data_IF_988614676293
#
_entry.id   IF_988614676293
#
_cell.length_a   1.000
_cell.length_b   1.000
_cell.length_c   1.000
_cell.angle_alpha   90.00
_cell.angle_beta   90.00
_cell.angle_gamma   90.00
#
_symmetry.space_group_name_H-M   'P 1'
#
loop_
_entity.id
_entity.type
_entity.pdbx_description
1 polymer ?
#
# COMPACT_ATOMS: atom_id res chain seq x y z
N UNK A 1 12.50 -11.95 -4.60
CA UNK A 1 11.09 -10.55 -4.44
C UNK A 1 9.55 -11.26 -3.96
N UNK A 2 9.28 -10.77 -2.67
CA UNK A 2 7.64 -11.94 -2.76
C UNK A 2 6.72 -10.70 -3.51
N UNK A 3 5.36 -11.40 -4.12
CA UNK A 3 4.38 -10.88 -3.89
C UNK A 3 4.31 -9.32 -3.05
N UNK A 4 4.78 -8.78 -1.97
CA UNK A 4 4.40 -7.71 -1.51
C UNK A 4 5.51 -6.52 -2.18
N UNK A 5 6.79 -6.83 -2.85
CA UNK A 5 7.73 -6.58 -3.48
C UNK A 5 7.56 -6.32 -4.69
N UNK A 6 6.97 -6.82 -5.44
CA UNK A 6 6.13 -6.49 -6.34
C UNK A 6 4.89 -5.90 -6.62
N UNK A 7 4.03 -6.02 -5.78
CA UNK A 7 2.66 -5.09 -5.59
C UNK A 7 3.46 -3.74 -5.38
N UNK A 8 4.14 -3.22 -4.56
CA UNK A 8 4.96 -2.03 -4.21
C UNK A 8 6.00 -1.51 -5.04
N UNK A 9 6.12 -1.75 -6.18
CA UNK A 9 6.71 -1.33 -7.27
C UNK A 9 5.60 -1.06 -8.38
N UNK A 10 4.66 -1.97 -8.24
CA UNK A 10 3.55 -1.47 -9.13
C UNK A 10 2.96 -0.33 -8.81
N UNK A 11 2.94 0.17 -7.70
CA UNK A 11 2.05 1.04 -6.84
C UNK A 11 3.15 1.93 -7.26
N UNK A 12 4.21 2.51 -6.54
CA UNK A 12 5.42 3.12 -6.94
C UNK A 12 5.73 3.27 -8.55
N UNK A 13 5.24 2.82 -9.25
CA UNK A 13 5.51 2.84 -10.68
C UNK A 13 3.98 3.53 -11.45
N UNK A 14 2.97 3.80 -10.51
CA UNK A 14 1.36 3.96 -11.34
C UNK A 14 1.01 2.70 -12.12
N UNK A 15 1.47 1.81 -11.66
CA UNK A 15 1.25 0.27 -12.77
C UNK A 15 0.05 -0.50 -12.49
N UNK A 16 -1.06 -0.01 -11.10
CA UNK A 16 -1.66 -0.81 -10.48
C UNK A 16 -2.79 -1.46 -10.82
N UNK A 17 -3.00 -1.24 -12.45
CA UNK A 17 -3.68 -2.33 -13.04
C UNK A 17 -2.83 -3.57 -13.35
N UNK A 18 -1.79 -3.57 -13.33
CA UNK A 18 -1.20 -4.87 -13.36
C UNK A 18 -1.30 -6.26 -12.31
N UNK A 19 -1.71 -5.45 -10.83
CA UNK A 19 -2.20 -5.96 -9.85
C UNK A 19 -3.75 -6.89 -9.94
N UNK A 20 -4.62 -6.28 -11.03
CA UNK A 20 -5.79 -6.87 -11.13
C UNK A 20 -5.99 -7.17 -13.04
N UNK A 21 -5.05 -7.57 -13.37
CA UNK A 21 -4.69 -7.60 -14.90
C UNK A 21 -6.06 -8.78 -15.49
N UNK A 22 -6.45 -9.24 -14.58
CA UNK A 22 -7.13 -10.69 -15.01
C UNK A 22 -8.54 -10.38 -14.23
N UNK A 23 -8.78 -8.83 -13.56
CA UNK A 23 -9.98 -8.73 -13.04
C UNK A 23 -10.80 -7.21 -13.65
N UNK A 24 -11.58 -7.71 -14.43
CA UNK A 24 -12.09 -6.88 -15.40
C UNK A 24 -13.15 -5.78 -14.26
N UNK A 25 -13.85 -6.21 -13.75
CA UNK A 25 -14.56 -5.54 -12.66
C UNK A 25 -13.51 -4.34 -11.77
N UNK A 26 -12.54 -4.88 -11.00
CA UNK A 26 -11.49 -4.19 -11.07
C UNK A 26 -11.02 -3.20 -11.54
N UNK A 27 -10.78 -3.29 -13.01
CA UNK A 27 -9.93 -2.54 -14.05
C UNK A 27 -10.86 -1.59 -14.07
N UNK A 28 -12.30 -1.69 -14.44
CA UNK A 28 -13.08 -0.51 -13.85
C UNK A 28 -13.09 0.58 -13.18
N UNK A 29 -12.52 0.00 -12.22
CA UNK A 29 -12.43 1.60 -11.08
C UNK A 29 -10.60 1.30 -10.22
N UNK A 30 -9.85 1.59 -11.52
CA UNK A 30 -8.59 1.80 -10.74
C UNK A 30 -8.02 2.50 -9.55
N UNK A 31 -9.21 3.91 -9.62
CA UNK A 31 -8.99 4.68 -8.60
C UNK A 31 -9.18 4.26 -7.37
N UNK A 32 -10.20 2.67 -6.79
CA UNK A 32 -10.65 2.30 -5.99
C UNK A 32 -9.48 1.17 -5.76
N UNK A 33 -9.08 0.29 -7.07
CA UNK A 33 -8.06 -0.35 -6.67
C UNK A 33 -6.80 0.42 -6.10
N UNK A 34 -5.88 1.53 -6.67
CA UNK A 34 -5.09 2.13 -5.92
C UNK A 34 -5.34 2.24 -4.73
N UNK A 35 -6.51 3.30 -4.16
CA UNK A 35 -6.66 3.41 -2.77
C UNK A 35 -6.57 2.02 -2.09
N UNK A 36 -7.20 0.96 -2.28
CA UNK A 36 -6.78 -0.47 -1.50
C UNK A 36 -5.57 -1.05 -1.68
N UNK A 37 -4.71 -1.24 -2.90
CA UNK A 37 -3.16 -0.94 -2.80
C UNK A 37 -2.79 -0.53 -2.07
N UNK A 38 -3.08 1.05 -1.44
CA UNK A 38 -1.96 1.55 -0.76
C UNK A 38 -2.46 1.25 0.63
N UNK A 39 -3.69 0.86 1.34
CA UNK A 39 -4.60 0.27 2.63
C UNK A 39 -2.97 -1.05 2.42
N UNK A 40 -3.62 -1.63 1.69
CA UNK A 40 -2.98 -3.17 1.73
C UNK A 40 -1.37 -3.11 1.99
N UNK A 41 -0.59 -1.98 1.29
CA UNK A 41 0.62 -1.83 1.87
C UNK A 41 0.70 -1.60 2.93
N UNK A 42 -0.17 -0.47 3.60
CA UNK A 42 -0.17 -0.05 5.11
C UNK A 42 -0.02 -1.28 5.97
N UNK A 43 -1.19 -2.07 5.51
CA UNK A 43 -1.35 -3.84 6.73
C UNK A 43 -0.50 -4.16 6.68
N UNK A 44 0.46 -4.46 5.59
CA UNK A 44 1.85 -5.82 5.50
C UNK A 44 3.53 -5.28 5.57
N UNK A 45 2.92 -4.08 6.96
CA UNK A 45 4.27 -3.16 6.80
C UNK A 45 5.01 -4.47 7.40
N UNK A 46 6.37 -4.73 7.17
CA UNK A 46 7.35 -5.27 7.95
C UNK A 46 7.44 -5.20 9.47
N UNK A 47 7.33 -3.85 9.92
CA UNK A 47 7.43 -3.10 11.10
C UNK A 47 6.15 -3.22 11.72
N UNK A 48 5.91 -4.04 12.61
CA UNK A 48 4.45 -3.88 13.07
C UNK A 48 3.95 -2.54 13.63
N UNK A 49 4.39 -1.51 13.96
CA UNK A 49 4.28 -0.82 14.60
C UNK A 49 4.02 0.45 13.69
N UNK A 50 4.09 0.30 11.98
CA UNK A 50 3.72 1.26 11.06
C UNK A 50 2.59 0.56 10.44
N UNK A 51 2.40 -0.68 10.96
CA UNK A 51 0.71 -1.04 10.43
C UNK A 51 -0.43 -0.18 10.93
N UNK A 52 -0.92 0.31 10.41
CA UNK A 52 -2.53 1.00 10.82
C UNK A 52 -3.43 0.27 11.82
N UNK A 53 -4.19 0.59 12.48
CA UNK A 53 -4.53 -0.12 13.66
C UNK A 53 -6.13 -0.14 12.62
N UNK A 54 -6.86 -1.83 12.92
CA UNK A 54 -8.30 -1.59 11.97
C UNK A 54 -9.21 -0.71 12.56
N UNK A 55 -9.18 -0.05 13.23
CA UNK A 55 -10.20 1.14 13.25
C UNK A 55 -9.97 2.26 12.06
N UNK A 56 -8.50 2.85 11.97
CA UNK A 56 -8.09 3.60 10.88
C UNK A 56 -8.15 2.28 9.45
N UNK A 57 -7.92 1.47 9.48
CA UNK A 57 -8.18 0.97 7.81
C UNK A 57 -9.73 0.61 7.65
N UNK A 58 -10.80 0.70 8.43
CA UNK A 58 -11.67 0.60 8.31
C UNK A 58 -12.59 2.18 7.80
N UNK A 59 -11.92 3.15 8.23
CA UNK A 59 -12.33 4.65 8.19
C UNK A 59 -11.97 5.13 7.24
N UNK A 60 -10.95 4.12 6.41
CA UNK A 60 -10.01 4.59 5.25
C UNK A 60 -10.88 3.64 3.91
N UNK A 61 -11.52 2.97 4.27
CA UNK A 61 -12.05 2.09 3.37
C UNK A 61 -13.50 2.30 3.10
N UNK A 62 -14.75 2.96 3.83
CA UNK A 62 -15.12 3.45 4.21
C UNK A 62 -15.45 5.06 3.60
N UNK A 63 -14.24 5.51 3.44
CA UNK A 63 -13.92 6.73 2.82
C UNK A 63 -14.17 8.01 4.01
N UNK A 64 -14.36 7.48 5.00
CA UNK A 64 -14.81 8.66 6.68
C UNK A 64 -13.35 9.58 6.25
N UNK A 65 -11.62 8.82 5.97
CA UNK A 65 -10.81 9.50 6.02
C UNK A 65 -9.82 9.11 4.65
N UNK A 66 -9.08 10.37 4.14
CA UNK A 66 -8.37 10.11 3.05
C UNK A 66 -7.00 8.69 3.78
N UNK A 67 -6.33 8.51 2.50
CA UNK A 67 -5.78 7.46 2.75
C UNK A 67 -4.05 8.09 2.20
N UNK A 68 -2.91 8.22 3.18
CA UNK A 68 -1.95 8.72 2.98
C UNK A 68 -0.99 7.65 2.51
N UNK A 69 -0.20 8.49 1.69
CA UNK A 69 1.35 7.64 0.62
C UNK A 69 1.65 7.16 1.84
N UNK A 70 2.04 5.03 1.94
CA UNK A 70 2.32 4.29 2.58
C UNK A 70 4.16 4.87 2.37
N UNK A 71 4.56 4.67 3.72
CA UNK A 71 6.08 4.42 4.09
C UNK A 71 7.03 4.12 3.24
N UNK A 72 8.09 4.04 2.45
CA UNK A 72 8.91 2.97 1.58
C UNK A 72 9.28 2.11 2.26
N UNK A 73 9.14 0.94 2.22
CA UNK A 73 9.63 -0.21 3.05
C UNK A 73 11.24 -0.31 3.06
N UNK A 74 11.93 0.26 2.45
CA UNK A 74 13.38 0.44 2.66
C UNK A 74 13.80 1.67 3.19
N UNK A 75 12.97 2.55 3.33
CA UNK A 75 13.36 3.35 4.32
C UNK A 75 14.26 3.98 5.27
N UNK A 76 13.86 2.51 6.25
CA UNK A 76 13.97 2.35 7.76
C UNK A 76 16.07 1.43 7.50
N UNK A 77 16.41 1.45 6.61
CA UNK A 77 17.96 0.73 6.63
C UNK A 77 18.81 2.18 6.43
N UNK A 78 18.53 3.35 6.43
CA UNK A 78 19.58 4.11 6.68
C UNK A 78 19.67 5.08 7.64
N UNK A 79 19.21 5.01 9.04
CA UNK A 79 19.39 5.26 10.11
C UNK A 79 20.26 4.75 11.22
N UNK A 80 21.05 4.03 10.75
CA UNK A 80 21.78 3.60 11.73
C UNK A 80 23.23 4.29 10.98
N UNK A 81 23.51 5.62 11.25
CA UNK A 81 24.82 6.19 11.49
C UNK A 81 24.55 7.23 12.62
N UNK A 82 25.30 6.33 13.66
CA UNK A 82 25.49 6.69 15.20
C UNK A 82 26.78 7.22 14.99
N UNK A 83 27.52 8.19 15.59
CA UNK A 83 28.13 9.22 15.74
C UNK A 83 29.59 8.83 14.97
#
# INVERSE_FOLDING_TARGET
MTAYDWAYECFKEMKVEMLVENDEEARMDLKRVKKFVMIAIWCIQKEPSLRLTMKKVLQMLEGAIEVSFPSDPSSFMSSSTTI
#
